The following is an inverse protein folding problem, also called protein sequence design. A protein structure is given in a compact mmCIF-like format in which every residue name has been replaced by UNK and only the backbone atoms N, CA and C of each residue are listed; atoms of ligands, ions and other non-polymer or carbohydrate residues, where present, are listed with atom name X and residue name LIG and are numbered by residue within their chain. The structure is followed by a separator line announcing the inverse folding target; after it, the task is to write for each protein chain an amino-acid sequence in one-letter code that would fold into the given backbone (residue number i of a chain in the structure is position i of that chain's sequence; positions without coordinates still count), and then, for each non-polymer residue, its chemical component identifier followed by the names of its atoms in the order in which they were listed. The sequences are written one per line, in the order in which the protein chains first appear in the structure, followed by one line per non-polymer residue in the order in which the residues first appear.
data_IF_191614812661
#
_entry.id   IF_191614812661
#
_cell.length_a   1.000
_cell.length_b   1.000
_cell.length_c   1.000
_cell.angle_alpha   90.00
_cell.angle_beta   90.00
_cell.angle_gamma   90.00
#
_symmetry.space_group_name_H-M   'P 1'
#
loop_
_entity.id
_entity.type
_entity.pdbx_description
1 polymer ?
#
# COMPACT_ATOMS: atom_id res chain seq x y z
N UNK A 1 6.63 22.30 -3.24
CA UNK A 1 7.51 21.02 -2.87
C UNK A 1 8.39 20.31 -3.52
N UNK A 2 9.59 19.83 -3.22
CA UNK A 2 10.65 19.08 -4.14
C UNK A 2 10.22 17.34 -3.60
N UNK A 3 10.64 16.59 -4.90
CA UNK A 3 10.44 15.22 -4.80
C UNK A 3 10.96 14.50 -3.54
N UNK A 4 11.70 15.34 -2.79
CA UNK A 4 12.25 14.57 -1.65
C UNK A 4 11.39 14.92 -0.72
N UNK A 5 10.75 15.96 -0.56
CA UNK A 5 9.06 16.32 0.55
C UNK A 5 8.30 15.48 0.29
N UNK A 6 8.20 15.10 -0.85
CA UNK A 6 7.00 14.05 -1.26
C UNK A 6 6.88 13.09 -0.96
N UNK A 7 8.06 12.40 -0.67
CA UNK A 7 8.69 10.91 -0.06
C UNK A 7 8.70 11.29 1.25
N UNK A 8 8.55 12.01 1.70
CA UNK A 8 9.00 12.31 3.24
C UNK A 8 7.66 12.59 3.67
N UNK A 9 6.74 13.04 3.23
CA UNK A 9 5.48 13.23 3.66
C UNK A 9 4.93 11.82 3.14
N UNK A 10 4.82 10.95 2.00
CA UNK A 10 4.14 9.96 2.09
C UNK A 10 5.04 8.74 3.12
N UNK A 11 5.96 9.01 3.25
CA UNK A 11 6.73 8.15 4.60
C UNK A 11 6.32 8.20 5.51
N UNK A 12 5.99 9.18 5.95
CA UNK A 12 5.37 9.55 7.49
C UNK A 12 3.89 8.90 7.48
N UNK A 13 2.88 9.58 6.48
CA UNK A 13 1.93 8.48 6.26
C UNK A 13 1.78 6.97 6.18
N UNK A 14 2.80 6.53 5.65
CA UNK A 14 2.89 5.28 5.35
C UNK A 14 2.93 4.52 6.85
N UNK A 15 3.59 4.97 7.42
CA UNK A 15 3.54 4.33 8.83
C UNK A 15 2.14 4.30 9.44
N UNK A 16 1.75 5.58 9.64
CA UNK A 16 0.33 5.59 10.74
C UNK A 16 -0.54 4.82 9.64
N UNK A 17 -0.98 4.49 7.90
CA UNK A 17 -1.77 3.36 7.57
C UNK A 17 -0.88 2.23 7.57
N UNK A 18 0.16 1.60 8.02
CA UNK A 18 0.25 -0.06 8.74
C UNK A 18 -0.59 -0.03 9.72
N UNK A 19 -0.43 1.23 10.40
CA UNK A 19 -0.79 0.60 12.01
C UNK A 19 -2.69 0.88 11.46
N UNK A 20 -3.17 1.45 10.34
CA UNK A 20 -4.72 0.82 10.15
C UNK A 20 -5.30 1.77 10.60
N UNK A 21 -5.29 3.15 10.60
CA UNK A 21 -5.75 4.40 11.22
C UNK A 21 -6.20 5.33 9.76
N UNK A 22 -6.70 5.00 9.19
CA UNK A 22 -7.42 5.16 7.73
C UNK A 22 -6.84 6.23 6.95
N UNK A 23 -6.17 5.58 6.22
CA UNK A 23 -4.96 6.20 4.99
C UNK A 23 -5.99 6.11 3.89
N UNK A 24 -7.24 6.53 3.86
CA UNK A 24 -8.41 7.61 2.61
C UNK A 24 -7.61 8.28 2.14
N UNK A 25 -7.50 8.15 0.26
CA UNK A 25 -6.45 9.29 -0.22
C UNK A 25 -7.27 10.84 -0.02
N UNK A 26 -8.64 10.97 0.21
CA UNK A 26 -8.80 12.06 0.64
C UNK A 26 -8.38 13.03 1.93
N UNK A 27 -8.01 12.28 3.20
CA UNK A 27 -7.24 12.44 4.02
C UNK A 27 -6.15 13.21 3.80
N UNK A 28 -5.30 12.43 3.27
CA UNK A 28 -3.95 12.51 2.22
C UNK A 28 -4.02 13.50 1.37
N UNK A 29 -5.16 13.73 0.57
CA UNK A 29 -4.97 15.09 0.05
C UNK A 29 -4.84 16.37 0.92
N UNK A 30 -5.87 16.25 1.82
CA UNK A 30 -6.16 17.41 2.64
C UNK A 30 -4.80 17.91 3.41
N UNK A 31 -4.22 16.73 4.27
CA UNK A 31 -2.92 17.00 4.78
C UNK A 31 -1.85 17.80 3.82
N UNK A 32 -1.67 17.28 2.31
CA UNK A 32 -1.17 17.91 1.49
C UNK A 32 -1.35 19.25 0.77
N UNK A 33 -2.47 19.59 0.87
CA UNK A 33 -2.72 20.99 0.62
C UNK A 33 -2.47 21.81 1.92
N UNK A 34 -1.99 21.24 3.03
CA UNK A 34 -1.81 22.12 4.19
C UNK A 34 -0.02 22.59 4.08
N UNK A 35 0.54 21.19 3.85
CA UNK A 35 1.94 21.46 3.74
C UNK A 35 2.15 22.17 2.33
N UNK A 36 1.68 22.23 1.49
CA UNK A 36 1.81 23.02 0.24
C UNK A 36 0.99 24.43 0.51
N UNK A 37 0.17 24.64 1.15
CA UNK A 37 -0.18 25.97 1.48
C UNK A 37 -0.78 26.36 0.32
N UNK A 38 -1.22 25.80 -1.01
CA UNK A 38 -2.16 26.40 -1.63
C UNK A 38 -2.76 25.44 -2.61
N UNK A 39 -4.17 26.00 -2.97
CA UNK A 39 -5.11 24.64 -3.55
C UNK A 39 -4.50 23.73 -4.89
N UNK A 40 -4.25 23.03 -4.13
CA UNK A 40 -3.93 22.04 -5.43
C UNK A 40 -4.90 21.00 -6.10
N UNK A 41 -5.11 20.67 -7.33
CA UNK A 41 -6.00 19.48 -7.93
C UNK A 41 -5.68 18.27 -7.77
N UNK A 42 -7.10 17.31 -7.52
CA UNK A 42 -6.82 16.07 -7.42
C UNK A 42 -5.90 15.03 -8.35
N UNK A 43 -5.58 15.76 -9.63
CA UNK A 43 -4.91 15.01 -10.88
C UNK A 43 -3.31 15.12 -10.13
N UNK A 44 -3.40 16.55 -9.76
CA UNK A 44 -1.62 16.51 -9.43
C UNK A 44 -1.21 15.92 -8.30
N UNK A 45 -2.06 15.57 -7.07
CA UNK A 45 -1.92 14.60 -6.07
C UNK A 45 -1.99 13.08 -6.66
N UNK A 46 -2.61 12.84 -7.63
CA UNK A 46 -2.42 11.67 -8.08
C UNK A 46 -1.71 11.31 -8.76
N UNK A 47 -1.11 12.68 -9.32
CA UNK A 47 0.06 12.03 -10.35
C UNK A 47 1.29 12.17 -9.60
N UNK A 48 1.65 12.78 -8.44
CA UNK A 48 3.05 12.89 -7.51
C UNK A 48 2.33 11.02 -6.61
N UNK A 49 1.44 10.50 -6.33
CA UNK A 49 1.29 9.31 -6.03
C UNK A 49 1.86 8.03 -7.11
N UNK A 50 1.80 8.26 -8.38
CA UNK A 50 1.94 8.02 -9.12
C UNK A 50 3.17 7.44 -9.19
N UNK A 51 4.24 8.21 -9.23
CA UNK A 51 5.59 8.84 -9.49
C UNK A 51 6.38 8.12 -8.39
N UNK A 52 5.22 8.37 -7.41
CA UNK A 52 5.96 7.57 -5.99
C UNK A 52 5.91 6.08 -5.43
N UNK A 53 4.92 5.57 -6.60
CA UNK A 53 4.49 3.98 -6.94
C UNK A 53 3.27 3.74 -5.33
N UNK A 54 2.84 4.53 -5.16
CA UNK A 54 2.21 4.48 -3.96
C UNK A 54 0.79 3.81 -4.31
N UNK A 55 0.68 2.77 -3.65
CA UNK A 55 -0.18 1.56 -4.03
C UNK A 55 -1.14 1.48 -2.29
N UNK A 56 -2.47 1.04 -2.49
CA UNK A 56 -3.86 0.74 -1.50
C UNK A 56 -3.08 -1.04 -1.38
N UNK A 57 -2.12 -0.85 -0.62
CA UNK A 57 -1.83 -2.18 0.02
C UNK A 57 -2.06 -2.79 0.74
N UNK A 58 -3.73 -3.51 0.30
CA UNK A 58 -4.70 -4.28 0.73
C UNK A 58 -4.25 -5.79 1.68
N UNK A 59 -4.40 -6.25 2.76
CA UNK A 59 -3.91 -7.30 3.01
C UNK A 59 -4.70 -8.40 2.38
N UNK A 60 -4.02 -9.75 2.08
CA UNK A 60 -5.05 -10.40 0.96
C UNK A 60 -5.61 -10.83 1.58
N UNK A 61 -7.07 -11.06 1.37
CA UNK A 61 -8.19 -12.10 2.73
C UNK A 61 -7.96 -13.24 2.58
N UNK A 62 -7.87 -13.60 3.79
CA UNK A 62 -7.49 -15.16 3.99
C UNK A 62 -8.79 -15.84 4.68
N UNK A 63 -9.54 -16.51 3.70
CA UNK A 63 -10.60 -17.40 4.57
C UNK A 63 -10.56 -17.73 5.68
N UNK A 64 -11.66 -17.61 6.49
CA UNK A 64 -12.03 -17.79 7.93
C UNK A 64 -11.68 -19.57 8.91
N UNK A 65 -12.20 -20.20 7.70
CA UNK A 65 -11.43 -21.51 7.73
C UNK A 65 -10.46 -22.00 7.32
N UNK A 66 -9.68 -21.78 6.89
CA UNK A 66 -8.01 -21.20 5.88
C UNK A 66 -7.77 -22.82 7.04
N UNK A 67 -7.26 -23.61 6.30
CA UNK A 67 -6.38 -24.96 6.87
C UNK A 67 -5.12 -24.42 7.16
N UNK A 68 -4.46 -24.95 9.04
CA UNK A 68 -3.40 -24.82 9.21
C UNK A 68 -2.55 -24.69 8.59
N UNK A 69 -1.47 -23.82 8.32
CA UNK A 69 -0.09 -23.86 7.15
C UNK A 69 0.84 -25.54 7.07
N UNK A 70 0.62 -26.30 8.14
CA UNK A 70 1.21 -27.76 7.99
C UNK A 70 0.14 -28.47 6.91
N UNK A 71 -1.25 -28.11 7.12
CA UNK A 71 -1.92 -28.91 6.59
C UNK A 71 -2.26 -28.58 4.60
N UNK A 72 -1.53 -27.18 4.72
CA UNK A 72 -1.91 -26.85 3.34
C UNK A 72 -0.64 -27.14 2.78
N UNK A 73 0.87 -26.94 3.17
CA UNK A 73 2.06 -27.84 3.05
C UNK A 73 2.00 -29.10 2.57
N UNK A 74 0.95 -29.86 3.54
CA UNK A 74 0.83 -31.58 3.07
C UNK A 74 -0.23 -31.73 1.72
N UNK A 75 -1.00 -31.39 1.80
CA UNK A 75 -1.93 -31.19 0.72
C UNK A 75 -1.40 -30.46 -1.06
N UNK A 76 -0.34 -30.17 -0.99
CA UNK A 76 0.26 -29.29 -2.50
C UNK A 76 1.35 -31.05 -2.96
N UNK A 77 0.18 -31.24 -4.27
CA UNK A 77 0.50 -31.92 -4.83
C UNK A 77 1.74 -31.70 -5.66
N UNK A 78 3.26 -31.89 -5.07
CA UNK A 78 4.30 -31.90 -5.82
C UNK A 78 4.38 -33.06 -6.92
N UNK A 79 4.06 -32.36 -8.15
CA UNK A 79 4.45 -33.43 -9.34
C UNK A 79 6.04 -33.08 -9.42
N UNK A 80 6.68 -33.76 -8.96
CA UNK A 80 8.49 -33.95 -9.14
C UNK A 80 8.49 -34.34 -10.50
N UNK A 81 8.79 -33.40 -11.34
CA UNK A 81 9.01 -34.04 -12.79
C UNK A 81 10.62 -34.42 -12.75
N UNK A 82 10.99 -35.31 -11.99
CA UNK A 82 12.34 -35.67 -12.53
C UNK A 82 12.49 -35.72 -13.71
N UNK A 83 13.73 -34.76 -14.49
CA UNK A 83 14.27 -34.81 -15.32
C UNK A 83 15.43 -35.93 -15.35
N UNK A 84 15.89 -36.69 -16.68
CA UNK A 84 17.07 -37.61 -16.55
C UNK A 84 17.66 -37.11 -17.24
#
# INVERSE_FOLDING_TARGET
MTIEEEEAFLKKHLDSAVQGEHVTVQKLFEAYQAEVGHPTTREDFYALLKRHGWRKATPRPEHPKKADAQTIEASKNKISIQED
#
